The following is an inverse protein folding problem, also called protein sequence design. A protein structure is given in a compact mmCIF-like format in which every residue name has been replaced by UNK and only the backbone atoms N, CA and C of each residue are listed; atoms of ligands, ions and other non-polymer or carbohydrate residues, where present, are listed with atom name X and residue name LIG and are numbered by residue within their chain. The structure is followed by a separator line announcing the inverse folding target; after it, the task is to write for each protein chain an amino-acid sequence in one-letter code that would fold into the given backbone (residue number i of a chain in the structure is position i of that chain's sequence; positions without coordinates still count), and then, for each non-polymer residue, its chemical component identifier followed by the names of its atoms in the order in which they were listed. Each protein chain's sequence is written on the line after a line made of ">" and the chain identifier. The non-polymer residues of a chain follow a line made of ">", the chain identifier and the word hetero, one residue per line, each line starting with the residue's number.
data_IF_697558251462
#
_entry.id   IF_697558251462
#
_cell.length_a   1.000
_cell.length_b   1.000
_cell.length_c   1.000
_cell.angle_alpha   90.00
_cell.angle_beta   90.00
_cell.angle_gamma   90.00
#
_symmetry.space_group_name_H-M   'P 1'
#
loop_
_entity.id
_entity.type
_entity.pdbx_description
1 polymer ?
#
# COMPACT_ATOMS: atom_id res chain seq x y z
N UNK A 1 3.61 -20.46 53.33
CA UNK A 1 2.23 -20.05 53.95
C UNK A 1 1.67 -19.00 53.09
N UNK A 2 0.58 -19.49 52.41
CA UNK A 2 0.13 -18.33 51.31
C UNK A 2 -1.16 -18.61 51.64
N UNK A 3 -1.78 -17.44 52.29
CA UNK A 3 -2.86 -17.05 52.70
C UNK A 3 -4.30 -17.31 51.90
N UNK A 4 -4.68 -18.50 51.29
CA UNK A 4 -6.33 -18.63 50.57
C UNK A 4 -7.09 -17.97 50.97
N UNK A 5 -7.31 -16.44 50.89
CA UNK A 5 -8.77 -15.72 50.97
C UNK A 5 -9.83 -16.41 50.90
N UNK A 6 -10.57 -16.97 51.90
CA UNK A 6 -11.54 -17.08 51.86
C UNK A 6 -12.52 -15.99 51.12
N UNK A 7 -13.04 -16.21 50.07
CA UNK A 7 -14.08 -15.77 49.71
C UNK A 7 -15.37 -15.69 50.08
N UNK A 8 -15.63 -14.55 50.33
CA UNK A 8 -16.99 -14.69 51.66
C UNK A 8 -18.03 -14.79 51.01
N UNK A 9 -18.91 -15.96 51.55
CA UNK A 9 -19.81 -16.65 50.52
C UNK A 9 -21.02 -15.73 50.86
N UNK A 10 -21.24 -14.90 49.31
CA UNK A 10 -22.44 -14.12 49.28
C UNK A 10 -23.75 -15.10 49.44
N UNK A 11 -24.28 -14.52 50.29
CA UNK A 11 -25.72 -15.37 50.76
C UNK A 11 -26.87 -14.22 50.52
N UNK A 12 -26.87 -13.20 50.24
CA UNK A 12 -27.90 -11.98 50.30
C UNK A 12 -28.60 -11.89 48.68
N UNK A 13 -29.18 -12.08 48.29
CA UNK A 13 -29.57 -11.42 47.06
C UNK A 13 -29.08 -10.05 46.23
N UNK A 14 -28.56 -9.79 45.07
CA UNK A 14 -27.92 -8.60 44.45
C UNK A 14 -28.53 -8.37 43.50
N UNK A 15 -29.00 -6.86 43.30
CA UNK A 15 -29.42 -6.18 42.08
C UNK A 15 -28.70 -5.34 41.18
N UNK A 16 -28.71 -5.44 40.28
CA UNK A 16 -27.99 -5.03 39.31
C UNK A 16 -28.16 -3.74 38.92
N UNK A 17 -27.37 -2.78 38.23
CA UNK A 17 -28.18 -1.38 38.01
C UNK A 17 -28.97 -1.61 36.83
N UNK A 18 -28.98 -2.22 35.65
CA UNK A 18 -29.69 -2.90 34.87
C UNK A 18 -31.53 -3.75 35.35
N UNK A 19 -31.59 -3.78 36.48
CA UNK A 19 -32.73 -3.99 37.21
C UNK A 19 -33.00 -5.79 37.04
N UNK A 20 -31.95 -6.74 36.86
CA UNK A 20 -31.85 -7.88 37.17
C UNK A 20 -31.31 -8.24 38.26
N UNK A 21 -32.21 -9.49 38.98
CA UNK A 21 -31.31 -9.86 40.37
C UNK A 21 -30.49 -11.27 40.53
N UNK A 22 -29.73 -11.16 40.97
CA UNK A 22 -28.81 -12.27 41.06
C UNK A 22 -29.31 -12.94 42.63
N UNK A 23 -30.42 -14.13 42.81
CA UNK A 23 -30.85 -14.82 43.74
C UNK A 23 -29.94 -15.76 44.77
N UNK A 24 -28.98 -14.82 45.55
CA UNK A 24 -27.79 -15.99 45.88
C UNK A 24 -28.25 -16.96 47.30
N UNK A 25 -29.38 -16.03 48.42
CA UNK A 25 -30.52 -16.89 48.40
C UNK A 25 -30.60 -18.25 48.68
N UNK A 26 -30.82 -18.65 46.87
CA UNK A 26 -31.17 -19.77 46.20
C UNK A 26 -30.63 -20.16 45.96
N UNK A 27 -28.94 -20.17 45.91
CA UNK A 27 -28.08 -20.94 45.25
C UNK A 27 -28.04 -22.56 45.29
N UNK A 28 -27.91 -23.79 44.74
CA UNK A 28 -28.39 -24.55 44.76
C UNK A 28 -26.58 -25.85 44.10
N UNK A 29 -26.61 -26.74 44.78
CA UNK A 29 -25.55 -27.90 44.49
C UNK A 29 -26.13 -28.43 42.68
N UNK A 30 -25.12 -28.01 41.73
CA UNK A 30 -25.60 -29.06 40.41
C UNK A 30 -24.13 -29.95 40.50
N UNK A 31 -24.12 -31.23 41.22
CA UNK A 31 -22.90 -32.06 41.29
C UNK A 31 -21.90 -31.93 41.16
N UNK A 32 -20.87 -32.33 40.52
CA UNK A 32 -19.27 -31.98 40.88
C UNK A 32 -18.51 -32.18 39.65
N UNK A 33 -17.80 -31.54 39.73
CA UNK A 33 -16.62 -31.51 38.63
C UNK A 33 -15.71 -33.05 38.67
N UNK A 34 -15.04 -33.35 37.90
CA UNK A 34 -14.09 -34.04 37.71
C UNK A 34 -13.22 -34.00 38.42
N UNK A 35 -12.29 -32.91 38.32
CA UNK A 35 -11.63 -32.20 39.74
C UNK A 35 -12.29 -32.66 41.59
N UNK A 36 -13.44 -33.28 41.75
CA UNK A 36 -13.94 -33.49 43.22
C UNK A 36 -14.51 -32.22 43.64
N UNK A 37 -14.77 -30.84 42.70
CA UNK A 37 -15.04 -29.51 43.14
C UNK A 37 -16.89 -29.57 43.13
N UNK A 38 -16.95 -28.97 43.81
CA UNK A 38 -18.80 -28.72 43.72
C UNK A 38 -19.38 -27.56 42.97
N UNK A 39 -20.14 -28.08 42.05
CA UNK A 39 -20.60 -27.11 41.35
C UNK A 39 -22.00 -26.90 41.55
N UNK A 40 -21.70 -24.89 41.67
CA UNK A 40 -22.80 -24.07 42.35
C UNK A 40 -23.01 -23.52 41.02
N UNK A 41 -24.92 -23.46 41.33
CA UNK A 41 -26.12 -22.91 40.51
C UNK A 41 -26.50 -21.44 41.21
N UNK A 42 -27.31 -20.67 40.34
CA UNK A 42 -27.51 -19.64 40.97
C UNK A 42 -28.59 -18.89 40.12
N UNK A 43 -30.02 -18.75 40.91
CA UNK A 43 -31.04 -18.46 39.78
C UNK A 43 -31.11 -17.06 39.51
N UNK A 44 -30.74 -16.74 38.92
CA UNK A 44 -30.90 -15.02 38.21
C UNK A 44 -31.93 -14.48 36.93
N UNK A 45 -32.88 -13.75 37.61
CA UNK A 45 -33.93 -12.50 37.13
C UNK A 45 -33.27 -11.75 36.27
N UNK A 46 -33.53 -11.82 34.34
CA UNK A 46 -33.70 -10.74 33.69
C UNK A 46 -34.27 -9.31 34.06
N UNK A 47 -33.42 -8.34 34.17
CA UNK A 47 -33.77 -7.20 34.31
C UNK A 47 -34.73 -6.84 33.46
N UNK A 48 -34.92 -7.09 32.02
CA UNK A 48 -35.01 -6.33 31.18
C UNK A 48 -36.66 -7.45 30.53
N UNK A 49 -36.58 -8.36 30.57
CA UNK A 49 -37.83 -9.46 30.49
C UNK A 49 -38.58 -10.08 31.32
N UNK A 50 -37.81 -10.38 32.26
CA UNK A 50 -37.99 -10.98 33.70
C UNK A 50 -37.92 -12.05 33.99
N UNK A 51 -37.46 -13.02 32.53
CA UNK A 51 -37.14 -14.54 32.82
C UNK A 51 -35.97 -15.14 33.91
N UNK A 52 -36.68 -15.75 34.52
CA UNK A 52 -35.74 -16.60 35.39
C UNK A 52 -34.62 -17.62 34.45
N UNK A 53 -33.58 -17.59 34.73
CA UNK A 53 -32.57 -18.41 34.37
C UNK A 53 -31.31 -19.31 35.61
N UNK A 54 -30.78 -20.23 35.11
CA UNK A 54 -29.50 -20.68 36.40
C UNK A 54 -28.18 -20.63 35.51
N UNK A 55 -27.56 -19.56 36.16
CA UNK A 55 -26.14 -19.75 35.88
C UNK A 55 -25.15 -20.23 37.11
N UNK A 56 -23.95 -20.74 36.41
CA UNK A 56 -23.00 -20.96 37.14
C UNK A 56 -22.35 -19.59 38.49
N UNK A 57 -22.21 -20.14 39.87
CA UNK A 57 -21.92 -19.21 40.87
C UNK A 57 -20.69 -18.38 40.99
N UNK A 58 -19.73 -18.78 39.92
CA UNK A 58 -18.43 -18.01 39.33
C UNK A 58 -19.03 -17.42 38.42
N UNK A 59 -19.50 -17.44 37.20
CA UNK A 59 -19.66 -17.00 36.48
C UNK A 59 -20.55 -15.31 37.06
N UNK A 60 -21.61 -15.78 37.45
CA UNK A 60 -22.16 -14.42 38.11
C UNK A 60 -21.04 -13.84 39.05
N UNK A 61 -20.57 -14.13 39.52
CA UNK A 61 -19.65 -13.55 40.78
C UNK A 61 -18.19 -12.44 39.65
N UNK A 62 -18.41 -12.84 38.45
CA UNK A 62 -17.46 -12.25 37.19
C UNK A 62 -17.69 -10.65 37.45
N UNK A 63 -16.71 -9.59 37.22
CA UNK A 63 -16.91 -8.53 36.93
C UNK A 63 -17.82 -7.89 35.89
N UNK A 64 -18.07 -8.50 34.64
CA UNK A 64 -18.38 -8.33 33.06
C UNK A 64 -19.88 -9.21 33.41
N UNK A 65 -20.30 -9.65 34.25
CA UNK A 65 -21.49 -10.18 34.38
C UNK A 65 -22.93 -9.23 34.57
N UNK A 66 -23.43 -9.11 33.29
CA UNK A 66 -24.98 -8.15 33.09
C UNK A 66 -25.90 -8.46 34.09
N UNK A 67 -26.45 -9.96 34.25
CA UNK A 67 -27.86 -10.55 34.73
C UNK A 67 -28.51 -10.62 33.25
N UNK A 68 -28.62 -9.83 32.39
CA UNK A 68 -29.57 -9.94 31.10
C UNK A 68 -29.39 -11.28 30.28
N UNK A 69 -30.64 -11.63 29.65
CA UNK A 69 -30.60 -13.29 28.53
C UNK A 69 -29.92 -12.95 27.60
N UNK A 70 -29.37 -13.79 26.93
CA UNK A 70 -29.00 -14.31 25.56
C UNK A 70 -29.74 -13.35 24.71
N UNK A 71 -31.27 -13.24 24.87
CA UNK A 71 -32.56 -12.80 23.95
C UNK A 71 -32.62 -11.36 24.22
N UNK A 72 -31.97 -10.79 25.50
CA UNK A 72 -32.26 -9.20 25.69
C UNK A 72 -30.85 -8.78 25.78
N UNK A 73 -29.98 -9.53 25.31
CA UNK A 73 -28.29 -8.69 25.18
C UNK A 73 -28.46 -8.63 23.39
N UNK A 74 -28.73 -9.41 22.99
CA UNK A 74 -28.77 -9.48 21.49
C UNK A 74 -30.23 -8.50 21.39
N UNK A 75 -31.35 -8.41 21.57
CA UNK A 75 -32.19 -7.23 21.63
C UNK A 75 -31.49 -6.31 21.94
N UNK A 76 -31.19 -5.98 23.26
CA UNK A 76 -29.92 -4.44 23.49
C UNK A 76 -28.76 -4.27 22.46
N UNK A 77 -28.38 -5.22 21.50
CA UNK A 77 -27.88 -5.02 20.31
C UNK A 77 -28.70 -4.60 19.22
N UNK A 78 -30.03 -4.72 19.19
CA UNK A 78 -30.84 -4.09 17.99
C UNK A 78 -31.03 -2.35 18.51
N UNK A 79 -30.24 -1.67 18.11
CA UNK A 79 -30.84 -0.43 17.85
C UNK A 79 -31.06 -0.42 16.25
N UNK A 80 -32.49 -0.19 16.30
CA UNK A 80 -32.78 -0.30 14.41
C UNK A 80 -33.23 1.12 14.45
N UNK A 81 -31.69 1.52 13.78
CA UNK A 81 -32.47 2.23 12.90
C UNK A 81 -33.00 2.69 11.78
N UNK A 82 -34.06 3.51 11.84
CA UNK A 82 -34.72 3.52 10.56
C UNK A 82 -33.89 3.89 9.19
N UNK A 83 -34.49 3.24 8.59
CA UNK A 83 -33.93 3.61 6.85
C UNK A 83 -33.63 5.40 6.14
N UNK A 84 -35.14 5.56 6.90
CA UNK A 84 -35.20 7.07 6.19
C UNK A 84 -34.35 7.94 7.43
N UNK A 85 -33.63 7.98 8.72
CA UNK A 85 -32.94 8.42 9.66
C UNK A 85 -31.25 7.86 8.81
N UNK A 86 -31.02 7.05 8.37
CA UNK A 86 -29.94 6.84 8.00
C UNK A 86 -29.72 7.52 6.78
N UNK A 87 -30.51 7.63 5.57
CA UNK A 87 -30.25 8.27 4.83
C UNK A 87 -30.36 9.92 4.90
N UNK A 88 -31.21 10.03 5.46
CA UNK A 88 -31.41 12.14 5.71
C UNK A 88 -29.77 11.92 6.91
N UNK A 89 -29.18 11.10 7.43
CA UNK A 89 -27.84 11.45 7.87
C UNK A 89 -27.04 11.52 7.38
N UNK A 90 -27.06 10.52 6.29
CA UNK A 90 -25.80 10.76 5.74
C UNK A 90 -25.60 10.56 4.44
N UNK A 91 -26.92 10.35 3.58
CA UNK A 91 -26.90 11.18 1.83
C UNK A 91 -27.84 12.98 1.96
N UNK A 92 -28.28 13.28 2.97
CA UNK A 92 -27.92 14.41 3.05
C UNK A 92 -27.41 15.21 4.02
N UNK A 93 -27.37 15.09 4.96
CA UNK A 93 -26.78 16.03 6.14
C UNK A 93 -24.82 15.65 6.11
N UNK A 94 -24.52 14.51 5.21
CA UNK A 94 -23.21 14.25 5.39
C UNK A 94 -22.16 13.86 5.93
N UNK A 95 -22.89 12.78 7.24
CA UNK A 95 -22.09 12.43 8.56
C UNK A 95 -21.88 11.07 8.10
N UNK A 96 -20.70 10.83 9.00
CA UNK A 96 -19.63 9.37 8.64
C UNK A 96 -20.62 8.68 9.80
N UNK A 97 -20.31 7.59 9.08
CA UNK A 97 -20.95 6.46 10.29
C UNK A 97 -20.66 6.55 11.62
N UNK A 98 -19.47 7.09 12.09
CA UNK A 98 -19.07 7.33 13.07
C UNK A 98 -19.54 8.73 14.29
N UNK A 99 -19.56 9.94 13.69
CA UNK A 99 -20.99 10.66 14.02
C UNK A 99 -22.01 10.52 13.95
N UNK A 100 -22.48 9.34 12.82
CA UNK A 100 -24.12 9.09 13.05
C UNK A 100 -24.16 8.48 14.54
N UNK A 101 -23.06 7.55 14.57
CA UNK A 101 -22.97 6.30 15.99
C UNK A 101 -22.70 7.31 17.26
N UNK A 102 -22.35 7.91 17.23
CA UNK A 102 -22.26 9.11 18.43
C UNK A 102 -23.46 9.83 18.58
N UNK A 103 -23.91 9.86 17.38
CA UNK A 103 -25.25 11.53 17.30
C UNK A 103 -26.75 10.53 17.87
N UNK A 104 -26.38 9.20 17.55
CA UNK A 104 -27.86 7.88 17.49
C UNK A 104 -27.07 7.32 18.85
N UNK A 105 -26.33 7.44 19.81
CA UNK A 105 -25.78 6.94 21.26
C UNK A 105 -25.39 5.10 20.78
N UNK A 106 -25.02 4.55 19.52
CA UNK A 106 -24.91 3.62 19.27
C UNK A 106 -23.61 3.23 18.52
N UNK A 107 -22.97 2.27 18.40
CA UNK A 107 -21.79 1.50 17.54
C UNK A 107 -21.67 1.72 16.25
N UNK A 108 -20.31 2.15 15.96
CA UNK A 108 -20.33 2.51 14.59
C UNK A 108 -20.15 1.52 13.62
N UNK A 109 -20.36 0.13 14.30
CA UNK A 109 -20.33 -1.52 13.67
C UNK A 109 -22.09 -1.46 13.29
N UNK A 110 -22.83 -1.36 14.62
CA UNK A 110 -24.26 -1.11 14.07
C UNK A 110 -24.51 -0.71 12.84
N UNK A 111 -24.33 0.45 13.00
CA UNK A 111 -24.69 2.16 11.31
C UNK A 111 -24.03 1.20 10.55
N UNK A 112 -22.83 0.96 9.98
CA UNK A 112 -22.37 0.28 9.21
C UNK A 112 -23.14 -1.29 8.37
N UNK A 113 -23.42 -2.45 9.90
CA UNK A 113 -24.47 -3.36 9.51
C UNK A 113 -25.68 -2.73 8.05
N UNK A 114 -26.36 -1.98 9.05
CA UNK A 114 -27.69 -1.36 8.67
C UNK A 114 -27.44 -0.36 7.55
N UNK A 115 -26.83 -0.19 7.30
CA UNK A 115 -26.43 0.81 6.17
C UNK A 115 -26.45 -0.37 5.12
N UNK A 116 -25.26 -1.49 4.86
CA UNK A 116 -25.53 -2.64 4.45
C UNK A 116 -26.67 -3.38 4.21
N UNK A 117 -27.74 -3.71 4.92
CA UNK A 117 -28.80 -3.92 4.89
C UNK A 117 -29.82 -3.50 4.64
N UNK A 118 -29.83 -1.95 4.28
CA UNK A 118 -30.40 -0.92 3.58
C UNK A 118 -30.04 -0.72 2.13
N UNK A 119 -29.17 -1.11 2.09
CA UNK A 119 -28.27 -1.19 0.58
C UNK A 119 -27.93 0.31 0.27
N UNK A 120 -27.67 1.36 1.67
CA UNK A 120 -26.96 2.10 1.60
C UNK A 120 -25.32 2.56 0.96
N UNK A 121 -24.58 2.41 0.10
CA UNK A 121 -23.77 2.08 -0.10
C UNK A 121 -22.72 2.97 0.60
N UNK A 122 -21.94 2.46 1.47
CA UNK A 122 -20.98 3.39 2.36
C UNK A 122 -20.09 3.65 1.06
N UNK A 123 -19.87 5.04 1.56
CA UNK A 123 -18.70 6.20 0.35
C UNK A 123 -17.37 5.14 1.29
N UNK A 124 -16.20 5.00 0.08
CA UNK A 124 -15.56 4.48 0.99
C UNK A 124 -14.62 5.52 1.85
N UNK A 125 -14.17 5.08 3.22
CA UNK A 125 -13.76 5.75 4.02
C UNK A 125 -12.71 7.31 3.51
N UNK A 126 -13.15 8.22 3.98
CA UNK A 126 -11.85 9.52 3.50
C UNK A 126 -10.72 9.00 3.33
N UNK A 127 -10.13 7.99 4.07
CA UNK A 127 -7.72 7.81 3.80
C UNK A 127 -8.39 7.02 2.42
N UNK A 128 -9.30 6.47 2.11
CA UNK A 128 -9.12 5.29 0.64
C UNK A 128 -8.92 6.23 -0.19
N UNK A 129 -9.52 7.74 -0.47
CA UNK A 129 -9.38 8.46 -1.49
C UNK A 129 -7.96 9.51 -1.50
N UNK A 130 -7.30 9.56 -0.86
CA UNK A 130 -6.01 10.34 -0.68
C UNK A 130 -5.27 9.70 -2.03
N UNK A 131 -6.12 10.58 -3.31
CA UNK A 131 -5.09 10.51 -4.62
C UNK A 131 -3.92 11.43 -3.82
N UNK A 132 -2.55 10.39 -3.69
CA UNK A 132 -1.27 11.95 -3.34
C UNK A 132 -0.79 12.18 -4.69
N UNK A 133 -0.57 11.43 -5.54
CA UNK A 133 -0.92 11.82 -7.21
C UNK A 133 -1.60 13.38 -7.50
N UNK A 134 -1.43 14.30 -7.54
CA UNK A 134 -2.43 15.54 -8.06
C UNK A 134 -3.04 15.05 -9.40
N UNK A 135 -4.18 14.90 -9.82
CA UNK A 135 -4.78 14.56 -11.14
C UNK A 135 -4.25 14.92 -11.87
N UNK A 136 -4.11 15.92 -12.45
CA UNK A 136 -3.14 16.46 -13.53
C UNK A 136 -2.03 16.04 -14.22
N UNK A 137 -1.57 15.24 -13.25
CA UNK A 137 -0.24 14.70 -13.50
C UNK A 137 -0.42 13.17 -14.12
N UNK A 138 -1.72 12.63 -13.87
CA UNK A 138 -1.86 11.53 -14.46
C UNK A 138 -2.81 11.34 -15.26
N UNK A 139 -3.83 12.72 -15.69
CA UNK A 139 -4.71 13.35 -16.76
C UNK A 139 -4.25 12.98 -18.38
N UNK A 140 -3.03 13.79 -18.35
CA UNK A 140 -2.45 13.51 -19.19
C UNK A 140 -0.75 13.00 -19.19
N UNK A 141 -0.23 12.87 -21.13
CA UNK A 141 1.28 12.91 -20.76
C UNK A 141 2.63 13.93 -20.28
N UNK A 142 3.29 13.90 -19.82
CA UNK A 142 4.05 15.00 -19.28
C UNK A 142 5.40 14.83 -18.96
N UNK A 143 6.47 15.35 -19.71
CA UNK A 143 8.23 14.38 -19.64
C UNK A 143 8.38 13.97 -18.22
N UNK A 144 7.76 14.50 -17.25
CA UNK A 144 8.26 14.25 -16.06
C UNK A 144 7.46 12.97 -15.58
N UNK A 145 6.08 12.41 -15.71
CA UNK A 145 5.50 11.64 -16.12
C UNK A 145 6.04 10.15 -16.69
N UNK A 146 6.23 10.62 -17.94
CA UNK A 146 7.16 9.46 -18.85
C UNK A 146 8.37 9.13 -18.24
N UNK A 147 9.63 10.30 -17.40
CA UNK A 147 10.64 9.90 -16.99
C UNK A 147 10.08 9.02 -16.21
N UNK A 148 9.32 9.15 -14.95
CA UNK A 148 8.90 8.16 -13.89
C UNK A 148 8.38 7.08 -14.07
N UNK A 149 7.45 6.57 -15.02
CA UNK A 149 7.32 5.61 -15.61
C UNK A 149 8.56 4.66 -16.18
N UNK A 150 9.63 5.33 -16.92
CA UNK A 150 10.65 4.63 -16.70
C UNK A 150 11.75 4.62 -15.59
N UNK A 151 11.59 5.26 -14.96
CA UNK A 151 11.96 4.93 -13.25
C UNK A 151 11.15 3.92 -12.78
N UNK A 152 10.32 3.71 -12.91
CA UNK A 152 8.86 2.61 -11.94
C UNK A 152 9.86 1.11 -12.80
N UNK A 153 9.76 1.45 -14.03
CA UNK A 153 10.35 0.02 -15.05
C UNK A 153 11.21 -0.66 -15.18
N UNK A 154 12.42 0.01 -14.66
CA UNK A 154 13.86 -0.50 -13.91
C UNK A 154 13.50 -0.42 -12.46
N UNK A 155 13.70 -0.11 -11.27
CA UNK A 155 13.38 -0.23 -10.47
C UNK A 155 12.75 -0.66 -9.10
N UNK A 156 11.31 -0.03 -9.94
CA UNK A 156 10.25 -0.18 -9.16
C UNK A 156 9.19 -1.44 -8.74
N UNK A 157 8.99 -1.36 -7.72
CA UNK A 157 7.88 -2.28 -6.82
C UNK A 157 6.37 -2.28 -7.26
N UNK A 158 5.88 -2.70 -7.63
CA UNK A 158 3.91 -2.55 -7.85
C UNK A 158 4.04 -3.52 -6.68
N UNK A 159 2.85 -3.48 -5.36
CA UNK A 159 2.75 -4.45 -4.45
C UNK A 159 1.59 -5.49 -5.22
N UNK A 160 1.67 -6.52 -4.58
CA UNK A 160 0.38 -7.61 -4.84
C UNK A 160 -0.65 -7.49 -5.21
N UNK A 161 -1.57 -7.34 -6.01
CA UNK A 161 -2.61 -7.49 -6.22
C UNK A 161 -3.83 -6.81 -5.20
N UNK A 162 -4.24 -6.35 -5.17
CA UNK A 162 -5.30 -5.88 -4.07
C UNK A 162 -4.67 -5.06 -2.99
N UNK A 163 -3.16 -4.35 -3.59
CA UNK A 163 -2.82 -3.54 -2.45
C UNK A 163 -2.17 -2.42 -3.60
N UNK A 164 -2.69 -0.96 -3.12
CA UNK A 164 -3.06 0.19 -4.10
C UNK A 164 -1.40 1.10 -4.58
N UNK A 165 -0.44 -0.16 -4.27
CA UNK A 165 0.60 0.55 -3.35
C UNK A 165 1.78 0.55 -4.07
N UNK A 166 2.71 1.23 -4.90
CA UNK A 166 4.17 1.49 -5.33
C UNK A 166 4.49 2.05 -4.33
N UNK A 167 6.15 1.41 -4.69
CA UNK A 167 7.48 1.32 -3.68
C UNK A 167 8.32 1.48 -4.49
N UNK A 168 9.31 3.01 -4.58
CA UNK A 168 10.16 3.43 -5.74
C UNK A 168 11.83 3.21 -4.52
N UNK A 169 12.36 1.94 -4.82
CA UNK A 169 13.56 2.14 -4.25
C UNK A 169 14.92 2.97 -4.72
N UNK A 170 15.74 2.57 -4.28
CA UNK A 170 17.24 3.02 -5.22
C UNK A 170 18.33 3.37 -4.46
N UNK A 171 19.54 2.91 -5.01
CA UNK A 171 20.80 3.33 -4.03
C UNK A 171 20.96 4.48 -3.97
N UNK A 172 20.80 5.43 -5.44
CA UNK A 172 20.79 7.35 -5.80
C UNK A 172 19.81 7.70 -4.69
N UNK A 173 20.16 8.71 -3.69
CA UNK A 173 19.14 9.50 -3.27
C UNK A 173 18.32 10.53 -4.32
N UNK A 174 19.10 10.95 -5.03
CA UNK A 174 18.76 12.02 -5.29
C UNK A 174 17.83 11.29 -6.53
N UNK A 175 17.42 10.08 -7.07
CA UNK A 175 16.12 9.37 -7.92
C UNK A 175 15.28 9.44 -7.12
N UNK A 176 15.07 9.52 -5.89
CA UNK A 176 14.21 9.34 -4.72
C UNK A 176 13.68 10.93 -4.93
N UNK A 177 14.49 11.91 -5.01
CA UNK A 177 14.06 12.92 -4.64
C UNK A 177 13.76 13.83 -5.99
N UNK A 178 14.20 13.20 -7.09
CA UNK A 178 13.67 13.63 -8.47
C UNK A 178 12.30 12.36 -9.14
N UNK A 179 12.52 11.31 -8.36
CA UNK A 179 10.66 10.49 -9.01
C UNK A 179 9.65 11.38 -7.80
N UNK A 180 9.78 11.95 -6.51
CA UNK A 180 9.02 12.87 -6.17
C UNK A 180 8.70 14.16 -6.37
N UNK A 181 9.84 14.58 -6.77
CA UNK A 181 9.46 15.93 -7.11
C UNK A 181 8.29 16.10 -9.01
N UNK A 182 8.94 15.32 -9.86
CA UNK A 182 7.96 14.47 -11.03
C UNK A 182 6.91 14.41 -10.57
N UNK A 183 6.29 13.43 -9.59
CA UNK A 183 5.11 13.60 -9.39
C UNK A 183 4.41 14.49 -8.07
N UNK A 184 5.04 15.59 -8.06
CA UNK A 184 4.29 16.43 -7.05
C UNK A 184 4.36 15.90 -5.82
N UNK A 185 4.84 15.21 -5.30
CA UNK A 185 4.52 14.40 -4.01
C UNK A 185 5.64 14.55 -2.86
N UNK A 186 5.13 14.86 -1.76
CA UNK A 186 6.28 14.79 -0.51
C UNK A 186 6.21 13.93 0.50
N UNK A 187 7.14 12.67 0.25
CA UNK A 187 6.55 11.17 0.86
C UNK A 187 7.73 11.38 2.14
N UNK A 188 7.96 10.75 3.51
CA UNK A 188 8.78 9.90 4.02
C UNK A 188 9.33 8.86 3.00
N UNK A 189 10.83 9.67 3.21
CA UNK A 189 12.24 8.61 2.59
C UNK A 189 12.87 7.45 3.62
N UNK A 190 11.91 6.03 3.54
CA UNK A 190 13.21 5.27 4.19
C UNK A 190 14.54 5.11 3.72
N UNK A 191 15.51 4.66 4.78
CA UNK A 191 16.62 5.12 4.70
C UNK A 191 17.31 3.26 4.89
N UNK A 192 17.18 2.21 4.21
CA UNK A 192 18.16 0.75 5.04
C UNK A 192 19.58 1.08 4.84
N UNK A 193 20.29 0.48 5.89
CA UNK A 193 21.52 0.52 5.90
C UNK A 193 21.55 -1.07 5.79
N UNK A 194 23.02 -1.67 5.18
CA UNK A 194 23.20 -3.48 5.54
C UNK A 194 24.71 -3.17 5.43
N UNK A 195 25.43 -4.10 6.37
CA UNK A 195 27.11 -3.92 6.17
C UNK A 195 27.79 -4.65 4.97
N UNK A 196 28.64 -3.26 4.62
CA UNK A 196 28.90 -3.71 3.21
C UNK A 196 28.15 -3.31 1.68
N UNK A 197 26.74 -3.04 2.23
CA UNK A 197 26.51 -2.41 1.38
C UNK A 197 26.03 -1.01 0.78
N UNK A 198 26.06 -0.61 -0.16
CA UNK A 198 25.55 1.51 -0.56
C UNK A 198 23.47 1.12 0.47
N UNK A 199 23.91 2.36 1.26
CA UNK A 199 22.51 3.12 1.38
C UNK A 199 21.27 2.59 0.33
N UNK A 200 20.09 1.83 1.20
CA UNK A 200 19.19 1.73 0.00
C UNK A 200 17.56 2.80 0.35
N UNK A 201 17.46 3.23 -0.14
CA UNK A 201 16.34 4.79 0.11
C UNK A 201 15.33 4.17 -0.93
N UNK A 202 14.18 4.43 -0.09
CA UNK A 202 12.63 3.59 -0.57
C UNK A 202 11.61 5.21 -0.24
N UNK A 203 10.97 5.57 -1.25
CA UNK A 203 9.49 5.74 -1.11
C UNK A 203 8.20 5.01 -1.53
N UNK A 204 7.21 5.31 -0.73
CA UNK A 204 6.26 3.88 -1.22
C UNK A 204 4.83 4.79 -1.23
N UNK A 205 4.30 4.90 -1.64
CA UNK A 205 2.99 5.87 -2.35
C UNK A 205 2.07 4.29 -2.67
N UNK A 206 0.67 4.87 -1.60
CA UNK A 206 -0.86 4.09 -1.88
C UNK A 206 -1.48 4.80 -2.34
N UNK A 207 -2.18 4.67 -3.75
CA UNK A 207 -3.22 5.41 -4.75
C UNK A 207 -3.73 4.85 -5.44
N UNK A 208 -4.94 4.61 -5.60
CA UNK A 208 -5.34 3.57 -6.85
C UNK A 208 -5.54 4.33 -7.78
N UNK A 209 -5.40 5.22 -8.00
CA UNK A 209 -5.18 5.73 -9.20
C UNK A 209 -4.03 6.02 -10.08
N UNK A 210 -3.03 6.03 -9.70
CA UNK A 210 -1.28 6.35 -9.90
C UNK A 210 -1.18 5.16 -9.89
N UNK A 211 -1.70 3.51 -9.06
CA UNK A 211 -1.80 1.75 -9.38
C UNK A 211 -1.99 1.72 -11.12
N UNK A 212 -3.77 2.37 -10.88
CA UNK A 212 -4.43 2.22 -11.91
C UNK A 212 -3.77 2.53 -13.16
N UNK A 213 -3.71 3.43 -13.33
CA UNK A 213 -2.20 4.32 -14.27
C UNK A 213 -1.12 3.03 -14.77
N UNK A 214 -0.17 2.79 -13.86
CA UNK A 214 1.09 2.29 -14.19
C UNK A 214 0.54 0.77 -14.80
N UNK A 215 -0.33 0.40 -14.02
CA UNK A 215 -1.29 -0.94 -14.38
C UNK A 215 -1.76 -1.00 -16.02
N UNK A 216 -2.20 0.29 -16.13
CA UNK A 216 -2.81 -0.01 -17.65
C UNK A 216 -2.09 0.40 -18.25
N UNK A 217 -0.77 1.06 -18.36
CA UNK A 217 0.52 1.12 -19.50
C UNK A 217 1.15 -0.20 -19.85
N UNK A 218 0.57 -1.27 -19.11
CA UNK A 218 1.69 -2.52 -18.60
C UNK A 218 2.69 -3.16 -18.11
N UNK A 219 2.46 -2.07 -16.82
CA UNK A 219 3.56 -2.50 -15.21
C UNK A 219 2.92 -3.68 -14.60
N UNK A 220 3.58 -4.67 -14.28
CA UNK A 220 2.62 -5.76 -13.39
C UNK A 220 3.68 -5.35 -11.95
N UNK A 221 2.82 -6.39 -11.01
CA UNK A 221 3.35 -6.44 -9.85
C UNK A 221 4.53 -7.83 -10.22
N UNK A 222 5.98 -8.05 -9.19
CA UNK A 222 6.70 -8.99 -9.61
C UNK A 222 7.32 -8.31 -10.81
N UNK A 223 6.91 -8.22 -11.87
CA UNK A 223 7.89 -8.05 -13.58
C UNK A 223 9.08 -8.56 -13.28
N UNK A 224 10.17 -8.33 -12.75
CA UNK A 224 11.45 -9.02 -12.58
C UNK A 224 11.76 -10.36 -12.68
N UNK A 225 10.95 -10.79 -11.10
CA UNK A 225 10.54 -12.27 -10.55
C UNK A 225 9.97 -12.85 -11.94
N UNK A 226 8.47 -12.48 -12.36
CA UNK A 226 7.77 -13.53 -13.29
C UNK A 226 8.26 -13.42 -14.98
N UNK A 227 9.32 -12.33 -14.84
CA UNK A 227 9.71 -11.78 -16.36
C UNK A 227 8.48 -11.16 -17.25
N UNK A 228 8.00 -10.98 -16.85
CA UNK A 228 6.46 -10.01 -17.79
C UNK A 228 6.45 -9.01 -18.14
N UNK A 229 7.63 -8.54 -17.82
CA UNK A 229 7.65 -7.10 -18.49
C UNK A 229 8.46 -6.45 -20.15
N UNK A 230 7.08 -6.23 -20.52
CA UNK A 230 7.20 -6.22 -21.96
C UNK A 230 6.75 -4.69 -22.76
N UNK A 231 6.38 -4.42 -23.92
CA UNK A 231 5.74 -3.64 -24.25
C UNK A 231 4.90 -2.10 -23.03
N UNK A 232 5.30 -1.32 -23.29
CA UNK A 232 4.51 -0.19 -22.48
C UNK A 232 3.55 0.90 -23.14
N UNK A 233 2.69 1.30 -23.09
CA UNK A 233 1.89 1.86 -23.54
C UNK A 233 2.28 3.54 -23.55
N UNK A 234 3.46 4.33 -23.62
CA UNK A 234 4.03 5.20 -23.60
C UNK A 234 3.96 5.76 -25.23
N UNK A 235 3.41 6.66 -25.72
CA UNK A 235 3.48 7.85 -26.40
C UNK A 235 4.67 8.13 -27.60
N UNK A 236 5.20 8.01 -28.13
CA UNK A 236 6.46 8.17 -29.35
C UNK A 236 6.97 9.95 -28.66
N UNK A 237 6.08 10.67 -28.70
CA UNK A 237 6.76 12.05 -28.57
C UNK A 237 7.46 11.98 -27.11
N UNK A 238 6.55 11.29 -25.47
CA UNK A 238 7.49 11.00 -24.68
C UNK A 238 8.52 9.93 -24.38
N UNK A 239 8.49 9.03 -25.61
CA UNK A 239 9.36 8.19 -25.64
C UNK A 239 10.60 8.08 -25.07
N UNK A 240 11.05 9.38 -25.45
CA UNK A 240 13.01 10.17 -24.92
C UNK A 240 12.71 10.22 -23.12
N UNK A 241 11.87 10.87 -22.31
CA UNK A 241 12.25 11.07 -21.27
C UNK A 241 11.63 9.52 -20.67
N UNK A 242 10.44 9.09 -20.80
CA UNK A 242 10.69 7.09 -20.51
C UNK A 242 12.02 6.36 -20.46
N UNK A 243 12.73 6.61 -21.54
CA UNK A 243 14.03 5.92 -21.65
C UNK A 243 14.93 6.41 -20.92
N UNK A 244 15.15 7.77 -20.96
CA UNK A 244 16.30 8.36 -20.10
C UNK A 244 15.72 7.94 -18.60
N UNK A 245 14.80 7.98 -18.42
CA UNK A 245 14.41 7.40 -16.78
C UNK A 245 14.77 5.86 -16.49
N UNK A 246 14.51 5.15 -17.31
CA UNK A 246 14.59 3.37 -17.37
C UNK A 246 16.46 3.10 -17.48
N UNK A 247 17.31 4.41 -18.32
CA UNK A 247 18.84 4.72 -18.42
C UNK A 247 18.72 4.83 -16.60
N UNK A 248 18.20 5.52 -16.10
CA UNK A 248 19.19 6.49 -14.54
C UNK A 248 18.44 4.90 -13.55
N UNK A 249 17.41 4.48 -14.00
CA UNK A 249 17.47 3.36 -13.02
C UNK A 249 18.02 2.26 -12.91
N UNK A 250 17.96 1.59 -14.41
CA UNK A 250 18.83 0.55 -14.63
C UNK A 250 20.02 0.22 -15.70
N UNK A 251 20.27 1.35 -15.82
CA UNK A 251 21.46 1.79 -17.01
C UNK A 251 22.63 2.42 -16.47
N UNK A 252 23.60 2.56 -17.65
CA UNK A 252 24.91 3.36 -17.41
C UNK A 252 25.06 4.30 -18.54
N UNK A 253 25.89 4.95 -18.24
CA UNK A 253 26.52 6.20 -19.21
C UNK A 253 28.04 6.00 -18.45
N UNK A 254 28.75 6.06 -19.22
CA UNK A 254 30.58 5.77 -18.78
C UNK A 254 31.21 6.05 -20.38
N UNK A 255 32.31 6.49 -20.08
CA UNK A 255 33.23 6.45 -21.28
C UNK A 255 34.66 5.66 -21.27
N UNK A 256 34.99 4.96 -22.34
CA UNK A 256 35.52 3.54 -22.41
C UNK A 256 36.96 3.97 -22.77
N UNK A 257 37.78 4.14 -21.77
CA UNK A 257 39.38 4.50 -22.65
C UNK A 257 40.02 2.71 -23.48
N UNK A 258 40.21 2.90 -24.51
CA UNK A 258 41.42 1.69 -25.39
C UNK A 258 42.45 1.57 -24.35
N UNK A 259 42.71 0.85 -24.04
CA UNK A 259 43.98 -0.06 -23.16
C UNK A 259 45.15 0.33 -24.18
N UNK A 260 45.34 -0.31 -25.21
CA UNK A 260 46.22 -0.18 -26.52
C UNK A 260 46.54 1.52 -27.15
N UNK A 261 45.52 2.38 -26.81
CA UNK A 261 45.07 3.98 -27.51
C UNK A 261 45.05 4.67 -25.69
N UNK A 262 45.36 5.25 -25.48
CA UNK A 262 45.33 5.85 -24.20
C UNK A 262 44.30 6.76 -24.36
N UNK A 263 44.23 7.67 -25.51
CA UNK A 263 43.88 8.75 -26.32
C UNK A 263 42.32 8.76 -27.16
N UNK A 264 42.02 6.91 -26.96
CA UNK A 264 40.89 6.63 -27.64
C UNK A 264 39.60 6.60 -26.60
N UNK A 265 38.98 7.60 -26.74
CA UNK A 265 37.72 7.65 -25.58
C UNK A 265 36.31 7.39 -26.51
N UNK A 266 35.68 6.29 -25.94
CA UNK A 266 34.49 5.74 -26.78
C UNK A 266 33.56 6.27 -25.29
N UNK A 267 32.28 6.61 -25.91
CA UNK A 267 30.96 6.75 -25.30
C UNK A 267 30.56 5.74 -25.34
N UNK A 268 29.51 5.05 -24.09
CA UNK A 268 28.77 4.49 -24.26
C UNK A 268 27.59 4.36 -23.32
N UNK A 269 26.70 3.83 -23.47
CA UNK A 269 25.19 4.04 -23.13
C UNK A 269 24.21 2.21 -22.87
N UNK A 270 24.65 1.77 -21.77
CA UNK A 270 23.73 0.26 -22.05
C UNK A 270 22.43 0.50 -21.01
N UNK A 271 21.29 -0.47 -21.16
CA UNK A 271 20.34 -0.26 -20.12
C UNK A 271 20.35 -2.25 -20.17
N UNK A 272 20.18 -2.51 -18.85
CA UNK A 272 20.22 -4.46 -18.65
C UNK A 272 18.89 -4.47 -18.10
N UNK A 273 18.10 -5.68 -18.47
CA UNK A 273 17.08 -6.32 -18.11
C UNK A 273 16.99 -7.59 -17.90
N UNK A 274 16.51 -8.46 -16.48
CA UNK A 274 16.35 -9.64 -17.18
C UNK A 274 14.96 -9.98 -17.76
N UNK A 275 14.30 -8.72 -18.48
CA UNK A 275 13.25 -9.48 -19.46
C UNK A 275 13.75 -8.94 -20.97
N UNK A 276 13.90 -9.51 -21.60
CA UNK A 276 14.30 -9.96 -22.63
C UNK A 276 13.08 -9.09 -23.61
N UNK A 277 11.88 -8.87 -23.48
CA UNK A 277 11.14 -8.49 -24.51
C UNK A 277 10.65 -7.00 -24.47
N UNK A 278 11.16 -6.03 -22.77
CA UNK A 278 11.29 -5.19 -22.52
C UNK A 278 12.18 -4.56 -23.54
N UNK A 279 13.77 -5.32 -23.64
CA UNK A 279 14.79 -4.24 -24.36
C UNK A 279 14.67 -4.68 -25.54
N UNK A 280 13.98 -5.77 -26.25
CA UNK A 280 13.55 -6.07 -27.75
C UNK A 280 12.97 -4.35 -28.03
N UNK A 281 11.42 -4.40 -27.16
CA UNK A 281 10.78 -3.19 -27.63
C UNK A 281 11.62 -1.77 -27.62
N UNK A 282 12.29 -1.37 -26.55
CA UNK A 282 12.71 -0.42 -26.66
C UNK A 282 13.86 -0.41 -27.50
N UNK A 283 14.75 -1.32 -28.11
CA UNK A 283 15.44 -1.28 -29.36
C UNK A 283 14.69 -0.83 -30.67
N UNK A 284 13.65 -1.93 -30.62
CA UNK A 284 12.90 -1.57 -32.41
C UNK A 284 12.43 -0.18 -32.02
N UNK A 285 11.97 0.59 -30.98
CA UNK A 285 11.18 1.98 -30.80
C UNK A 285 12.54 2.59 -31.35
N UNK A 286 13.63 2.68 -30.44
CA UNK A 286 14.89 3.48 -30.77
C UNK A 286 15.14 3.50 -32.18
N UNK A 287 14.98 2.20 -33.17
CA UNK A 287 15.78 2.45 -34.28
C UNK A 287 14.42 3.04 -34.78
N UNK A 288 13.05 2.95 -34.90
CA UNK A 288 12.08 3.57 -35.29
C UNK A 288 12.13 5.25 -35.17
N UNK A 289 12.33 5.51 -34.02
CA UNK A 289 12.62 7.05 -33.82
C UNK A 289 13.55 8.03 -33.77
N UNK A 290 14.88 7.21 -33.87
CA UNK A 290 16.44 8.02 -33.66
C UNK A 290 17.14 7.11 -34.91
N UNK A 291 16.54 5.94 -35.74
CA UNK A 291 17.33 5.24 -36.30
C UNK A 291 18.65 5.07 -36.06
N UNK A 292 18.95 4.23 -34.89
CA UNK A 292 20.16 4.30 -33.97
C UNK A 292 19.64 2.84 -33.85
N UNK A 293 20.93 1.93 -34.49
CA UNK A 293 20.19 0.10 -34.30
C UNK A 293 21.66 -0.64 -33.59
N UNK A 294 21.17 -1.47 -32.93
CA UNK A 294 21.87 -1.93 -31.94
C UNK A 294 21.36 -4.14 -31.62
N UNK A 295 22.31 -4.34 -31.07
CA UNK A 295 21.76 -6.22 -30.67
C UNK A 295 21.62 -6.04 -29.01
N UNK A 296 20.58 -6.74 -28.67
CA UNK A 296 20.38 -7.22 -27.25
C UNK A 296 20.85 -8.10 -26.91
N UNK A 297 21.94 -8.37 -26.22
CA UNK A 297 22.76 -9.28 -26.08
C UNK A 297 22.60 -10.02 -24.79
N UNK A 298 22.66 -11.09 -24.33
CA UNK A 298 22.36 -11.73 -23.54
C UNK A 298 23.99 -11.96 -22.54
N UNK A 299 23.88 -12.18 -21.60
CA UNK A 299 24.41 -12.21 -20.55
C UNK A 299 24.82 -13.14 -19.75
N UNK A 300 25.20 -13.84 -18.44
CA UNK A 300 24.82 -14.98 -17.96
C UNK A 300 23.48 -15.01 -17.29
N UNK A 301 23.42 -13.99 -16.73
CA UNK A 301 21.94 -13.09 -15.65
C UNK A 301 20.68 -12.51 -16.07
N UNK A 302 21.36 -11.55 -17.15
CA UNK A 302 19.98 -10.55 -18.03
C UNK A 302 20.38 -10.57 -19.31
N UNK A 303 19.85 -9.39 -19.69
CA UNK A 303 19.84 -8.93 -21.13
C UNK A 303 20.61 -7.57 -21.33
N UNK A 304 21.30 -7.31 -22.21
CA UNK A 304 21.64 -5.79 -21.93
C UNK A 304 21.81 -5.55 -23.52
N UNK A 305 21.35 -3.77 -23.61
CA UNK A 305 21.31 -2.63 -25.07
C UNK A 305 22.21 -2.59 -24.91
N UNK A 306 23.76 -2.40 -25.98
CA UNK A 306 24.32 -1.35 -25.37
C UNK A 306 25.00 -0.44 -26.78
N UNK A 307 24.65 0.69 -26.53
CA UNK A 307 25.31 1.66 -27.96
C UNK A 307 26.38 2.29 -27.37
N UNK A 308 27.94 2.44 -28.49
CA UNK A 308 28.74 2.92 -27.95
C UNK A 308 29.28 4.03 -29.75
N UNK A 309 29.92 4.84 -29.16
CA UNK A 309 30.54 6.25 -30.02
C UNK A 309 29.52 6.58 -30.80
N UNK A 310 29.45 6.69 -31.67
CA UNK A 310 28.73 8.09 -32.42
C UNK A 310 27.07 7.43 -32.16
N UNK A 311 26.91 6.53 -32.57
CA UNK A 311 25.77 5.61 -31.93
C UNK A 311 25.14 6.24 -30.36
N UNK A 312 26.36 5.87 -29.70
CA UNK A 312 25.75 6.53 -28.30
C UNK A 312 25.36 7.93 -28.29
N UNK A 313 26.63 9.00 -28.56
CA UNK A 313 26.34 10.29 -29.05
C UNK A 313 25.05 10.42 -29.79
N UNK A 314 24.68 9.84 -30.53
CA UNK A 314 23.09 10.31 -31.64
C UNK A 314 22.11 9.83 -30.51
N UNK A 315 21.60 8.87 -29.46
CA UNK A 315 21.07 8.54 -28.91
C UNK A 315 21.15 9.67 -27.24
N UNK A 316 22.30 9.96 -26.78
CA UNK A 316 22.25 11.05 -26.17
C UNK A 316 21.90 12.55 -25.81
N UNK A 317 22.26 12.49 -27.32
CA UNK A 317 21.89 14.30 -28.12
C UNK A 317 20.27 14.21 -27.61
N UNK A 318 19.66 12.95 -28.41
CA UNK A 318 18.19 13.08 -28.44
C UNK A 318 17.44 13.00 -26.90
N UNK A 319 17.97 12.06 -26.40
CA UNK A 319 17.49 12.07 -24.71
C UNK A 319 17.89 13.67 -23.73
N UNK A 320 18.84 14.06 -23.87
CA UNK A 320 19.12 15.17 -23.18
C UNK A 320 19.19 16.44 -24.35
N UNK A 321 17.72 16.79 -24.88
CA UNK A 321 17.40 17.72 -25.76
C UNK A 321 17.15 18.95 -24.83
N UNK A 322 17.15 18.96 -23.71
CA UNK A 322 17.06 20.38 -23.14
C UNK A 322 17.75 20.24 -21.50
N UNK A 323 18.27 21.68 -21.68
CA UNK A 323 18.92 21.95 -19.94
C UNK A 323 18.16 21.60 -18.40
N UNK A 324 16.82 21.79 -18.54
CA UNK A 324 16.77 21.25 -16.94
C UNK A 324 15.48 20.49 -17.05
N UNK A 325 15.59 19.40 -17.77
CA UNK A 325 15.53 17.83 -17.51
C UNK A 325 15.39 16.54 -16.29
N UNK A 326 14.45 16.20 -16.37
CA UNK A 326 14.31 15.32 -15.01
C UNK A 326 15.67 14.45 -15.02
N UNK A 327 16.57 14.03 -14.65
CA UNK A 327 17.68 13.22 -14.89
C UNK A 327 18.62 12.93 -13.88
N UNK A 328 19.21 11.56 -13.30
CA UNK A 328 20.71 11.73 -12.93
C UNK A 328 21.73 12.47 -12.92
N UNK A 329 22.14 13.14 -12.18
CA UNK A 329 23.47 13.86 -12.62
C UNK A 329 24.69 13.49 -12.72
N UNK A 330 24.85 12.36 -12.00
CA UNK A 330 26.22 12.19 -12.50
C UNK A 330 25.82 11.31 -13.92
N UNK A 331 25.21 10.83 -14.07
CA UNK A 331 25.03 10.22 -15.63
C UNK A 331 24.96 11.73 -16.88
N UNK A 332 24.63 12.37 -16.32
CA UNK A 332 24.48 13.63 -17.63
C UNK A 332 25.86 14.49 -17.30
N UNK A 333 26.59 14.45 -16.13
CA UNK A 333 27.74 14.70 -16.28
C UNK A 333 28.92 14.11 -17.29
N UNK A 334 28.85 12.98 -17.09
CA UNK A 334 29.46 12.04 -18.18
C UNK A 334 29.16 12.14 -19.39
N UNK A 335 28.00 12.97 -20.20
CA UNK A 335 27.45 13.20 -21.21
C UNK A 335 28.00 14.01 -21.71
N UNK A 336 27.82 15.39 -20.85
CA UNK A 336 28.11 16.72 -20.76
C UNK A 336 29.66 17.00 -21.28
N UNK A 337 30.69 16.20 -20.10
CA UNK A 337 32.53 15.80 -20.22
C UNK A 337 33.08 15.47 -21.91
N UNK A 338 31.98 14.73 -21.87
CA UNK A 338 31.96 13.84 -23.70
C UNK A 338 31.97 14.86 -24.65
N UNK A 339 31.01 15.27 -24.37
CA UNK A 339 30.72 16.80 -25.89
C UNK A 339 31.43 17.94 -25.46
N UNK A 340 32.33 18.18 -24.30
CA UNK A 340 33.61 19.38 -23.87
C UNK A 340 34.65 18.79 -24.64
N UNK A 341 34.44 17.75 -25.50
CA UNK A 341 35.86 17.12 -25.11
C UNK A 341 36.93 16.50 -23.81
N UNK A 342 36.65 15.05 -24.11
CA UNK A 342 37.88 14.23 -23.08
C UNK A 342 39.24 14.82 -23.57
#
# INVERSE_FOLDING_TARGET
>A
MAKRRAKKRKRRDERLPNGSVVNWSRRFEDGTYASGRIRLRVPVRCGQCGQVREVGASTARGPKFTGLCRACVDLGKMFQIPRSTLEHLYCEEGLTQREIAERLGSNPTTVGKRMKEYGIEAQPPAHVLKTAVPDEVLHRWLPELAYVVGLVAAEGNLKKVHRNTVSFPSTDRELIETYQRCLGVSLHVYTQHRPGCLPRHQVTLSDPAYRGFLEGMGLTPAKTKERTLGALKVPDEFFHDFLRGAIDGDGSIFVRTDKRWSHSHRLVVSLTSVCRPFLVWIRDTIVRLVAVENTVRQTERAFTLTFTGTKARRLLSWLYYAPDLPCLQRKRAVWEAYMRGY
#
